data_IF_002019721588
#
_entry.id   IF_002019721588
#
_cell.length_a   1.000
_cell.length_b   1.000
_cell.length_c   1.000
_cell.angle_alpha   90.00
_cell.angle_beta   90.00
_cell.angle_gamma   90.00
#
_symmetry.space_group_name_H-M   'P 1'
#
loop_
_entity.id
_entity.type
_entity.pdbx_description
1 polymer ?
#
# COMPACT_ATOMS: atom_id res chain seq x y z
N UNK A 1 18.03 -25.83 -24.21
CA UNK A 1 17.09 -25.84 -23.08
C UNK A 1 17.59 -24.40 -22.40
N UNK A 2 16.49 -24.38 -21.66
CA UNK A 2 16.37 -22.83 -20.96
C UNK A 2 16.07 -23.36 -19.16
N UNK A 3 17.60 -23.02 -18.16
CA UNK A 3 17.73 -23.13 -17.14
C UNK A 3 17.53 -21.74 -16.31
N UNK A 4 16.69 -21.69 -15.43
CA UNK A 4 16.61 -20.68 -14.25
C UNK A 4 17.60 -20.89 -13.32
N UNK A 5 18.46 -20.08 -12.56
CA UNK A 5 19.63 -19.89 -12.08
C UNK A 5 18.80 -18.79 -10.84
N UNK A 6 18.30 -19.00 -9.66
CA UNK A 6 17.14 -18.26 -9.18
C UNK A 6 18.68 -17.33 -7.90
N UNK A 7 19.22 -18.35 -7.60
CA UNK A 7 20.73 -17.67 -6.89
C UNK A 7 22.10 -16.68 -7.45
N UNK A 8 22.10 -16.63 -8.90
CA UNK A 8 22.83 -16.20 -9.50
C UNK A 8 22.39 -14.48 -9.33
N UNK A 9 24.32 -14.09 -8.64
CA UNK A 9 24.76 -12.61 -8.77
C UNK A 9 24.60 -11.82 -10.10
N UNK A 10 23.96 -10.76 -9.91
CA UNK A 10 24.72 -9.69 -10.74
C UNK A 10 25.00 -8.51 -10.30
N UNK A 11 26.29 -7.89 -10.26
CA UNK A 11 27.39 -6.96 -9.25
C UNK A 11 26.68 -7.78 -7.64
N UNK A 12 26.78 -6.77 -7.14
CA UNK A 12 26.68 -6.37 -5.89
C UNK A 12 25.27 -7.22 -5.17
N UNK A 13 24.09 -7.58 -6.39
CA UNK A 13 22.72 -8.01 -5.76
C UNK A 13 22.53 -9.40 -6.45
N UNK A 14 21.72 -10.08 -5.19
CA UNK A 14 21.32 -11.58 -5.91
C UNK A 14 20.32 -11.56 -6.47
N UNK A 15 19.96 -10.93 -7.29
CA UNK A 15 18.63 -10.99 -8.25
C UNK A 15 18.38 -12.57 -9.18
N UNK A 16 19.50 -13.29 -9.56
CA UNK A 16 19.02 -14.44 -9.63
C UNK A 16 19.14 -14.44 -12.10
N UNK A 17 18.64 -15.17 -12.83
CA UNK A 17 18.75 -14.66 -13.51
C UNK A 17 18.59 -15.76 -14.96
N UNK A 18 18.71 -16.27 -16.06
CA UNK A 18 18.37 -17.17 -16.57
C UNK A 18 18.88 -17.37 -17.96
N UNK A 19 19.67 -18.83 -18.33
CA UNK A 19 20.40 -19.41 -19.08
C UNK A 19 20.16 -20.07 -20.28
N UNK A 20 20.69 -19.80 -21.50
CA UNK A 20 20.01 -20.29 -22.81
C UNK A 20 21.43 -21.58 -22.94
N UNK A 21 21.26 -22.61 -22.54
CA UNK A 21 21.71 -23.76 -23.14
C UNK A 21 21.46 -24.76 -24.55
N UNK A 22 22.34 -24.33 -25.44
CA UNK A 22 22.64 -25.62 -26.64
C UNK A 22 22.91 -26.79 -26.02
N UNK A 23 21.88 -27.79 -26.86
CA UNK A 23 22.24 -29.40 -26.04
C UNK A 23 23.28 -30.54 -26.48
N UNK A 24 24.03 -29.52 -27.88
CA UNK A 24 24.59 -30.17 -28.32
C UNK A 24 26.55 -29.65 -27.54
N UNK A 25 26.66 -28.53 -26.97
CA UNK A 25 27.62 -28.23 -26.80
C UNK A 25 28.23 -27.86 -25.11
N UNK A 26 27.43 -27.92 -24.47
CA UNK A 26 27.52 -27.93 -23.00
C UNK A 26 27.84 -26.66 -22.70
N UNK A 27 27.74 -25.85 -23.06
CA UNK A 27 28.07 -24.40 -22.92
C UNK A 27 26.72 -23.30 -22.47
N UNK A 28 26.46 -22.99 -21.67
CA UNK A 28 25.36 -22.12 -21.24
C UNK A 28 25.45 -20.86 -21.14
N UNK A 29 24.85 -19.52 -21.69
CA UNK A 29 24.83 -18.44 -21.89
C UNK A 29 23.73 -17.55 -20.91
N UNK A 30 24.83 -16.55 -20.46
CA UNK A 30 23.18 -15.84 -19.62
C UNK A 30 22.49 -14.77 -20.15
N UNK A 31 20.99 -14.83 -19.85
CA UNK A 31 20.11 -13.87 -20.81
C UNK A 31 20.22 -12.24 -19.92
N UNK A 32 20.96 -11.88 -18.62
CA UNK A 32 21.10 -11.20 -18.11
C UNK A 32 19.72 -10.40 -18.00
N UNK A 33 18.89 -10.84 -17.72
CA UNK A 33 17.54 -10.74 -17.20
C UNK A 33 17.23 -9.90 -16.02
N UNK A 34 18.24 -10.21 -15.04
CA UNK A 34 18.10 -9.22 -14.18
C UNK A 34 18.58 -7.66 -13.95
N UNK A 35 19.07 -7.45 -14.81
CA UNK A 35 19.44 -5.77 -15.19
C UNK A 35 18.05 -5.08 -15.59
N UNK A 36 16.75 -6.04 -16.13
CA UNK A 36 15.80 -5.31 -16.46
C UNK A 36 14.72 -4.59 -15.46
N UNK A 37 14.92 -3.18 -15.62
CA UNK A 37 14.33 -1.89 -14.44
C UNK A 37 13.23 -1.86 -14.97
N UNK A 38 11.67 -1.85 -14.03
CA UNK A 38 10.42 -1.33 -14.01
C UNK A 38 10.65 0.42 -14.31
N UNK A 39 10.11 0.99 -14.73
CA UNK A 39 10.23 2.84 -14.87
C UNK A 39 8.87 3.13 -13.98
N UNK A 40 9.78 4.03 -13.40
CA UNK A 40 8.60 4.82 -11.79
C UNK A 40 8.04 4.09 -10.95
N UNK A 41 9.10 3.21 -10.38
CA UNK A 41 8.94 2.16 -9.47
C UNK A 41 10.36 2.48 -8.37
N UNK A 42 9.94 2.76 -7.31
CA UNK A 42 11.35 2.30 -6.37
C UNK A 42 11.64 0.67 -6.36
N UNK A 43 12.06 0.54 -7.06
CA UNK A 43 13.00 -0.94 -6.85
C UNK A 43 13.81 -1.43 -6.18
N UNK A 44 13.53 -2.52 -5.19
CA UNK A 44 14.32 -3.53 -4.37
C UNK A 44 14.45 -4.55 -4.67
N UNK A 45 15.74 -5.17 -5.59
CA UNK A 45 16.38 -6.23 -6.64
C UNK A 45 17.09 -7.01 -5.33
N UNK A 46 17.52 -7.06 -4.42
CA UNK A 46 18.14 -7.70 -3.18
C UNK A 46 17.29 -8.76 -2.98
N UNK A 47 17.80 -10.14 -3.63
CA UNK A 47 17.07 -11.71 -3.33
C UNK A 47 15.86 -11.57 -4.11
N UNK A 48 16.14 -10.74 -5.30
CA UNK A 48 14.37 -11.14 -6.35
C UNK A 48 14.55 -12.67 -6.56
N UNK A 49 15.49 -13.17 -7.02
CA UNK A 49 15.12 -14.93 -7.15
C UNK A 49 14.80 -15.20 -8.75
N UNK A 50 15.16 -14.16 -9.71
CA UNK A 50 14.88 -14.66 -11.40
C UNK A 50 14.75 -15.68 -11.84
N UNK A 51 14.24 -16.86 -12.57
CA UNK A 51 14.22 -17.88 -12.72
C UNK A 51 13.42 -18.87 -12.01
N UNK A 52 12.86 -18.78 -10.67
CA UNK A 52 12.95 -19.83 -9.88
C UNK A 52 10.99 -20.42 -10.77
N UNK A 53 10.55 -20.06 -11.47
CA UNK A 53 9.67 -20.12 -12.43
C UNK A 53 8.97 -19.65 -13.67
N UNK A 54 9.24 -20.68 -14.37
CA UNK A 54 9.57 -20.47 -16.18
C UNK A 54 8.49 -21.08 -16.58
N UNK A 55 7.60 -20.37 -17.70
CA UNK A 55 6.27 -20.97 -18.23
C UNK A 55 7.12 -20.41 -20.00
N UNK A 56 6.63 -21.32 -20.89
CA UNK A 56 6.44 -21.23 -22.48
C UNK A 56 5.57 -20.45 -22.66
N UNK A 57 5.54 -20.52 -23.51
CA UNK A 57 4.35 -19.93 -24.53
C UNK A 57 4.45 -20.67 -25.95
N UNK A 58 3.83 -21.81 -26.25
CA UNK A 58 4.29 -22.59 -27.68
C UNK A 58 3.50 -21.98 -28.72
N UNK A 59 2.74 -21.04 -29.13
CA UNK A 59 1.79 -19.96 -29.89
C UNK A 59 2.94 -19.31 -30.50
N UNK A 60 4.13 -18.53 -30.11
CA UNK A 60 4.98 -17.68 -30.51
C UNK A 60 7.04 -17.54 -29.96
N UNK A 61 6.49 -18.96 -29.40
CA UNK A 61 8.31 -19.61 -28.96
C UNK A 61 8.35 -18.88 -27.59
N UNK A 62 7.55 -17.82 -27.29
CA UNK A 62 8.21 -16.95 -26.14
C UNK A 62 7.96 -18.04 -24.75
N UNK A 63 8.67 -17.30 -23.65
CA UNK A 63 8.89 -17.79 -22.66
C UNK A 63 8.90 -16.79 -21.65
N UNK A 64 7.99 -16.89 -20.27
CA UNK A 64 8.03 -16.18 -19.42
C UNK A 64 9.12 -16.45 -18.55
N UNK A 65 9.82 -15.81 -17.66
CA UNK A 65 11.10 -15.84 -16.03
C UNK A 65 10.12 -15.23 -15.45
N UNK A 66 9.71 -15.75 -14.04
CA UNK A 66 9.10 -14.78 -13.18
C UNK A 66 9.99 -14.90 -11.84
N UNK A 67 10.08 -13.87 -11.26
CA UNK A 67 11.00 -13.53 -9.93
C UNK A 67 9.86 -13.44 -8.87
N UNK A 68 9.33 -14.31 -7.80
CA UNK A 68 8.35 -14.29 -7.12
C UNK A 68 8.61 -13.13 -6.31
N UNK A 69 9.67 -13.09 -5.20
CA UNK A 69 10.12 -12.31 -4.63
C UNK A 69 11.15 -11.13 -4.78
N UNK A 70 10.32 -10.71 -6.31
CA UNK A 70 10.56 -9.50 -6.35
C UNK A 70 9.92 -8.18 -5.87
N UNK A 71 10.12 -7.37 -4.91
CA UNK A 71 10.05 -6.29 -4.36
C UNK A 71 9.87 -4.77 -4.86
N UNK A 72 9.09 -3.75 -4.95
CA UNK A 72 9.14 -2.56 -4.22
C UNK A 72 8.71 -1.96 -3.23
N UNK A 73 9.59 -0.95 -2.76
CA UNK A 73 9.31 0.54 -2.13
C UNK A 73 7.87 1.50 -2.36
N UNK A 74 7.22 1.44 -1.29
CA UNK A 74 6.31 2.14 -0.80
C UNK A 74 6.58 3.02 0.32
N UNK A 75 7.52 4.33 0.45
CA UNK A 75 7.42 4.90 1.31
C UNK A 75 8.58 4.28 2.26
N UNK A 76 8.17 3.81 3.77
CA UNK A 76 8.71 2.96 4.60
C UNK A 76 8.33 1.39 4.09
N UNK A 77 7.47 1.21 3.28
CA UNK A 77 6.77 -0.40 2.80
C UNK A 77 7.47 -1.01 2.20
N UNK A 78 7.69 -2.32 1.91
CA UNK A 78 8.27 -3.14 0.85
C UNK A 78 7.03 -3.95 0.18
N UNK A 79 6.50 -4.02 -1.11
CA UNK A 79 5.81 -4.68 -1.55
C UNK A 79 5.88 -5.85 -2.41
N UNK A 80 5.88 -7.27 -2.41
CA UNK A 80 6.10 -8.63 -3.14
C UNK A 80 5.57 -8.47 -3.69
N UNK A 81 4.77 -8.08 -4.88
CA UNK A 81 4.15 -8.42 -5.53
C UNK A 81 4.74 -9.53 -6.70
N UNK A 82 5.96 -9.51 -6.83
CA UNK A 82 6.54 -10.60 -8.17
C UNK A 82 6.87 -10.13 -9.61
N UNK A 83 7.44 -10.32 -10.15
CA UNK A 83 7.75 -9.82 -11.67
C UNK A 83 8.08 -10.83 -12.84
N UNK A 84 7.65 -10.54 -13.87
CA UNK A 84 7.65 -11.71 -15.13
C UNK A 84 8.43 -10.79 -16.22
N UNK A 85 9.89 -11.77 -16.53
CA UNK A 85 10.09 -11.05 -17.87
C UNK A 85 9.62 -11.88 -19.23
N UNK A 86 9.03 -11.37 -20.09
CA UNK A 86 8.70 -12.11 -21.13
C UNK A 86 10.17 -12.13 -22.10
N UNK A 87 10.59 -12.69 -22.67
CA UNK A 87 11.33 -13.47 -23.79
C UNK A 87 11.30 -13.90 -25.15
N UNK A 88 11.49 -13.57 -26.20
CA UNK A 88 10.96 -13.88 -27.50
C UNK A 88 11.81 -14.99 -27.77
N UNK A 89 11.37 -15.75 -29.36
CA UNK A 89 11.83 -16.75 -29.65
C UNK A 89 13.71 -16.58 -30.11
N UNK A 90 14.23 -15.53 -29.90
CA UNK A 90 15.42 -15.20 -30.96
C UNK A 90 16.19 -14.62 -28.78
N UNK A 91 15.80 -15.29 -27.64
CA UNK A 91 16.20 -15.05 -26.46
C UNK A 91 16.11 -13.73 -26.13
N UNK A 92 15.53 -12.57 -26.77
CA UNK A 92 15.68 -11.31 -26.39
C UNK A 92 14.51 -10.65 -25.28
N UNK A 93 14.71 -10.01 -24.12
CA UNK A 93 13.79 -9.50 -23.47
C UNK A 93 12.58 -8.74 -24.58
N UNK A 94 11.67 -8.99 -24.33
CA UNK A 94 10.24 -8.55 -24.85
C UNK A 94 9.26 -7.24 -23.82
N UNK A 95 9.06 -7.43 -22.63
CA UNK A 95 8.17 -6.96 -21.71
C UNK A 95 8.39 -7.25 -20.59
N UNK A 96 8.04 -6.56 -19.42
CA UNK A 96 8.11 -6.81 -18.25
C UNK A 96 6.31 -6.83 -17.83
N UNK A 97 6.11 -8.23 -17.05
CA UNK A 97 4.58 -8.41 -16.89
C UNK A 97 4.94 -8.70 -15.02
N UNK A 98 3.84 -7.63 -14.50
CA UNK A 98 3.66 -7.37 -13.14
C UNK A 98 2.25 -7.53 -12.83
N UNK A 99 1.13 -8.52 -12.80
CA UNK A 99 0.07 -7.78 -12.94
C UNK A 99 -0.29 -7.85 -11.29
N UNK A 100 0.03 -8.25 -10.38
CA UNK A 100 -0.09 -7.73 -8.83
C UNK A 100 0.64 -6.54 -8.46
N UNK A 101 1.34 -5.84 -9.31
CA UNK A 101 1.90 -4.79 -9.19
C UNK A 101 0.50 -3.18 -9.30
N UNK A 102 0.69 -3.35 -8.06
CA UNK A 102 -0.27 -1.70 -7.45
C UNK A 102 0.59 -0.80 -7.39
N UNK A 103 0.69 0.16 -8.33
CA UNK A 103 1.40 1.37 -8.24
C UNK A 103 0.98 1.50 -6.88
N UNK A 104 2.20 2.27 -6.29
CA UNK A 104 2.27 2.91 -4.59
C UNK A 104 1.02 4.33 -4.98
N UNK A 105 -0.08 4.17 -4.49
CA UNK A 105 -0.82 5.11 -4.92
C UNK A 105 -0.16 6.35 -4.61
N UNK A 106 -0.48 7.11 -5.26
CA UNK A 106 0.93 8.28 -4.92
C UNK A 106 0.73 9.45 -4.02
N UNK A 107 -0.15 9.63 -3.18
CA UNK A 107 -0.91 9.82 -2.30
C UNK A 107 -2.09 9.59 -2.06
N UNK A 108 -2.32 9.81 -0.13
CA UNK A 108 -3.90 9.53 0.32
C UNK A 108 -4.47 10.33 1.29
N UNK A 109 -5.29 10.93 1.34
CA UNK A 109 -5.87 11.38 2.10
C UNK A 109 -6.89 11.26 3.17
N UNK A 110 -6.17 11.31 4.20
CA UNK A 110 -6.95 10.13 5.38
C UNK A 110 -8.08 11.51 6.54
N UNK A 111 -8.93 11.38 6.57
CA UNK A 111 -10.22 11.85 7.50
C UNK A 111 -10.36 10.91 8.50
N UNK A 112 -10.18 11.59 9.69
CA UNK A 112 -10.32 10.76 10.68
C UNK A 112 -11.35 11.45 11.69
N UNK A 113 -12.60 10.87 11.52
CA UNK A 113 -13.89 11.41 11.91
C UNK A 113 -13.97 11.09 13.32
N UNK A 114 -13.84 11.90 14.61
CA UNK A 114 -14.09 11.44 16.03
C UNK A 114 -15.28 11.70 16.59
N UNK A 115 -15.73 10.57 17.78
CA UNK A 115 -16.52 10.89 18.39
C UNK A 115 -16.31 11.59 19.61
N UNK A 116 -16.72 13.06 19.43
CA UNK A 116 -16.53 13.77 20.71
C UNK A 116 -17.44 13.70 22.06
N UNK A 117 -18.19 12.82 22.01
CA UNK A 117 -18.90 12.47 23.44
C UNK A 117 -18.24 12.39 24.75
N UNK A 118 -19.34 12.43 25.71
CA UNK A 118 -18.62 12.03 27.03
C UNK A 118 -18.92 10.57 27.52
N UNK A 119 -19.23 9.63 26.25
CA UNK A 119 -19.65 8.53 26.76
C UNK A 119 -17.92 7.48 26.24
N UNK A 120 -17.57 8.00 25.20
CA UNK A 120 -15.80 7.64 25.09
C UNK A 120 -14.87 7.89 25.97
N UNK A 121 -15.42 8.68 26.93
CA UNK A 121 -14.55 9.08 28.35
C UNK A 121 -13.45 7.92 28.75
N UNK A 122 -12.17 7.60 29.11
CA UNK A 122 -11.24 8.68 29.44
C UNK A 122 -10.84 9.14 28.02
N UNK A 123 -10.65 9.92 27.17
CA UNK A 123 -9.78 10.69 25.73
C UNK A 123 -8.14 9.89 25.76
N UNK A 124 -7.38 9.28 26.90
CA UNK A 124 -6.09 9.26 26.71
C UNK A 124 -6.35 7.75 25.88
N UNK A 125 -6.98 6.60 25.45
CA UNK A 125 -6.95 5.54 24.92
C UNK A 125 -7.33 6.34 23.86
N UNK A 126 -8.02 6.81 23.06
CA UNK A 126 -8.55 7.36 21.52
C UNK A 126 -7.08 8.25 21.28
N UNK A 127 -6.43 8.93 22.03
CA UNK A 127 -5.20 9.82 21.98
C UNK A 127 -3.96 9.12 21.33
N UNK A 128 -4.02 7.62 22.22
CA UNK A 128 -2.72 6.85 22.10
C UNK A 128 -2.62 6.07 20.88
N UNK A 129 -4.25 5.36 20.73
CA UNK A 129 -4.33 5.16 19.58
C UNK A 129 -3.87 6.02 18.16
N UNK A 130 -4.81 6.97 18.12
CA UNK A 130 -4.38 8.15 17.20
C UNK A 130 -2.61 8.27 16.60
N UNK A 131 -1.92 8.27 17.81
CA UNK A 131 -0.66 8.78 17.91
C UNK A 131 -0.04 7.60 17.48
N UNK A 132 -0.26 6.12 17.37
CA UNK A 132 0.21 4.48 17.44
C UNK A 132 -0.09 4.75 15.55
N UNK A 133 -0.98 5.64 15.23
CA UNK A 133 -1.70 5.07 13.80
C UNK A 133 -0.82 6.19 13.08
N UNK A 134 -0.73 7.09 13.57
CA UNK A 134 -0.49 8.70 12.93
C UNK A 134 1.00 8.54 12.67
N UNK A 135 2.22 7.32 13.87
CA UNK A 135 3.14 7.85 13.27
C UNK A 135 3.58 6.51 12.48
N UNK A 136 2.70 5.57 12.14
CA UNK A 136 2.67 4.61 10.99
C UNK A 136 2.69 5.11 9.43
N UNK A 137 1.82 6.27 9.61
CA UNK A 137 1.71 7.07 8.35
C UNK A 137 2.79 8.36 8.45
N UNK A 138 3.32 7.73 6.70
CA UNK A 138 4.41 9.06 6.43
C UNK A 138 4.08 10.23 5.74
N UNK A 139 3.42 11.43 6.48
CA UNK A 139 2.82 12.41 6.41
C UNK A 139 3.28 13.39 6.14
N UNK A 140 3.34 13.99 4.40
CA UNK A 140 4.32 14.91 4.10
C UNK A 140 3.62 15.34 2.48
N UNK A 141 4.26 16.77 1.59
CA UNK A 141 4.03 17.23 1.01
C UNK A 141 4.28 15.92 -0.23
N UNK A 142 2.96 16.10 -0.98
CA UNK A 142 2.94 14.98 -2.24
C UNK A 142 3.04 13.28 -1.48
N UNK A 143 2.38 13.35 -0.26
CA UNK A 143 2.13 11.71 0.21
C UNK A 143 1.25 11.35 0.96
N UNK A 144 1.01 11.22 2.32
CA UNK A 144 -0.16 11.13 2.53
C UNK A 144 -0.34 12.20 3.85
N UNK A 145 -1.63 12.94 3.66
CA UNK A 145 -2.22 13.69 4.07
C UNK A 145 -3.49 13.66 5.48
N UNK A 146 -3.56 14.42 6.26
CA UNK A 146 -4.19 13.38 7.63
C UNK A 146 -5.36 14.81 7.85
N UNK A 147 -6.08 14.58 7.87
CA UNK A 147 -6.79 15.49 8.53
C UNK A 147 -8.30 15.17 9.84
N UNK A 148 -8.17 15.48 10.98
CA UNK A 148 -9.01 15.06 12.05
C UNK A 148 -10.15 15.81 12.39
N UNK A 149 -11.19 15.70 12.58
CA UNK A 149 -12.80 15.93 12.53
C UNK A 149 -13.12 15.42 13.98
N UNK A 150 -13.44 16.48 15.41
CA UNK A 150 -14.33 15.58 15.90
C UNK A 150 -15.68 16.28 16.30
N UNK A 151 -16.82 15.45 16.32
CA UNK A 151 -18.09 15.36 16.18
C UNK A 151 -18.73 15.23 17.50
N UNK A 152 -19.63 16.53 18.22
CA UNK A 152 -20.21 16.53 19.11
C UNK A 152 -21.71 17.31 19.05
N UNK A 153 -21.62 18.00 20.22
CA UNK A 153 -22.33 19.46 20.24
C UNK A 153 -22.18 20.23 19.05
N UNK A 154 -21.23 20.62 19.01
CA UNK A 154 -20.11 21.29 17.77
C UNK A 154 -19.81 20.41 17.09
N UNK A 155 -19.50 20.56 15.58
CA UNK A 155 -18.24 20.13 14.49
C UNK A 155 -17.13 21.12 14.88
N UNK A 156 -15.61 20.39 15.30
CA UNK A 156 -14.73 20.97 15.04
C UNK A 156 -13.63 20.34 14.45
N UNK A 157 -13.10 21.24 13.82
CA UNK A 157 -11.98 20.53 13.31
C UNK A 157 -10.38 21.04 13.78
N UNK A 158 -10.19 19.94 14.26
CA UNK A 158 -9.03 19.90 15.48
C UNK A 158 -7.67 19.80 14.46
N UNK A 159 -7.78 18.92 13.25
CA UNK A 159 -6.48 19.01 12.15
C UNK A 159 -7.44 19.06 10.51
N UNK A 160 -6.52 19.90 10.06
CA UNK A 160 -7.68 20.30 8.23
C UNK A 160 -6.69 19.36 7.44
N UNK A 161 -7.13 18.80 6.81
CA UNK A 161 -6.29 17.89 5.73
C UNK A 161 -5.70 19.67 5.08
N UNK A 162 -4.53 19.23 5.08
CA UNK A 162 -3.39 20.50 4.93
C UNK A 162 -3.02 21.56 5.42
N UNK A 163 -3.05 21.15 6.90
CA UNK A 163 -2.35 22.13 7.99
C UNK A 163 -0.80 21.82 8.13
N UNK A 164 -0.36 21.33 7.04
CA UNK A 164 1.21 21.55 6.62
C UNK A 164 1.59 21.99 5.22
N UNK A 165 0.30 22.55 4.65
CA UNK A 165 0.14 23.28 3.13
C UNK A 165 -0.95 23.72 3.13
N UNK A 166 -1.23 25.43 3.17
CA UNK A 166 -2.61 25.57 2.86
C UNK A 166 -3.34 25.48 1.83
N UNK A 167 -4.96 25.11 2.40
CA UNK A 167 -6.05 24.68 1.18
C UNK A 167 -6.89 23.84 0.65
N UNK A 168 -6.48 22.42 1.13
CA UNK A 168 -7.27 21.34 0.97
C UNK A 168 -8.87 20.64 1.45
N UNK A 169 -9.13 21.61 2.44
CA UNK A 169 -10.51 21.31 3.24
C UNK A 169 -12.00 22.07 2.67
N UNK A 170 -11.73 23.12 1.42
CA UNK A 170 -12.75 23.38 1.06
C UNK A 170 -12.94 22.61 -0.67
N UNK A 171 -12.26 21.87 -0.78
CA UNK A 171 -12.67 20.75 -1.76
C UNK A 171 -12.30 19.57 -2.24
N UNK A 172 -12.71 19.42 -1.44
CA UNK A 172 -12.89 17.78 -1.06
C UNK A 172 -11.66 16.92 -1.36
N UNK A 173 -10.61 16.63 -0.60
CA UNK A 173 -9.18 16.26 -1.13
C UNK A 173 -8.72 16.51 -2.50
N UNK A 174 -7.15 15.81 -2.44
CA UNK A 174 -6.22 16.00 -3.66
C UNK A 174 -7.04 15.32 -5.00
N UNK A 175 -7.08 15.97 -5.77
CA UNK A 175 -7.37 15.02 -6.85
C UNK A 175 -6.63 13.96 -7.51
N UNK A 176 -7.57 12.67 -7.76
CA UNK A 176 -6.95 11.58 -8.04
C UNK A 176 -6.31 10.76 -7.06
N UNK A 177 -6.03 11.55 -5.64
CA UNK A 177 -5.63 10.83 -4.19
C UNK A 177 -6.62 9.57 -3.79
N UNK A 178 -6.06 8.48 -3.52
CA UNK A 178 -6.87 7.60 -2.66
C UNK A 178 -7.69 8.64 -1.39
N UNK A 179 -9.08 8.28 -0.62
CA UNK A 179 -9.92 8.56 -0.11
C UNK A 179 -10.11 8.34 0.96
N UNK A 180 -9.58 8.05 2.30
CA UNK A 180 -9.70 7.07 3.52
C UNK A 180 -10.37 7.87 4.44
N UNK A 181 -12.07 7.42 4.97
CA UNK A 181 -12.52 8.12 6.00
C UNK A 181 -11.89 6.85 7.56
N UNK A 182 -11.94 7.32 8.05
CA UNK A 182 -12.07 6.63 9.59
C UNK A 182 -12.37 7.10 10.84
N UNK A 183 -13.64 6.62 10.91
CA UNK A 183 -14.92 6.81 11.85
C UNK A 183 -14.05 5.91 13.17
N UNK A 184 -14.41 7.02 14.39
CA UNK A 184 -14.29 6.20 15.68
C UNK A 184 -14.97 6.82 16.57
N UNK A 185 -16.15 5.60 17.01
CA UNK A 185 -17.38 6.10 17.65
C UNK A 185 -17.10 5.06 18.72
N UNK A 186 -18.19 5.03 19.65
CA UNK A 186 -18.92 4.21 20.67
C UNK A 186 -20.46 3.51 20.15
N UNK A 187 -20.45 3.61 19.14
CA UNK A 187 -21.37 3.08 18.54
C UNK A 187 -22.72 4.21 18.95
N UNK A 188 -22.96 4.86 19.38
CA UNK A 188 -24.52 5.79 19.28
C UNK A 188 -24.32 7.01 18.93
N UNK A 189 -25.46 7.08 17.65
CA UNK A 189 -25.93 8.29 17.11
C UNK A 189 -27.19 8.91 17.04
N UNK A 190 -27.10 9.53 17.45
CA UNK A 190 -28.21 10.19 17.58
C UNK A 190 -29.12 11.10 16.25
N UNK A 191 -27.90 11.23 15.23
CA UNK A 191 -28.40 11.90 13.63
C UNK A 191 -29.03 10.70 13.13
N UNK A 192 -29.75 10.41 12.83
CA UNK A 192 -30.44 9.42 11.80
C UNK A 192 -30.85 9.31 10.20
N UNK A 193 -31.10 10.86 9.96
CA UNK A 193 -32.12 10.65 8.62
C UNK A 193 -31.19 10.82 7.12
N UNK A 194 -29.96 11.37 7.59
CA UNK A 194 -29.05 11.73 6.43
C UNK A 194 -27.69 10.57 6.36
N UNK A 195 -27.48 9.67 7.56
CA UNK A 195 -26.49 8.88 7.45
C UNK A 195 -26.47 8.07 5.92
N UNK A 196 -27.62 7.31 5.24
CA UNK A 196 -27.50 6.91 4.37
C UNK A 196 -27.07 7.57 3.07
N UNK A 197 -27.69 8.90 2.87
CA UNK A 197 -27.24 10.24 2.09
C UNK A 197 -25.45 9.89 1.83
N UNK A 198 -24.84 10.08 2.97
CA UNK A 198 -23.64 10.25 3.58
C UNK A 198 -22.80 9.37 2.75
N UNK A 199 -23.53 8.07 3.33
CA UNK A 199 -22.71 6.82 2.59
C UNK A 199 -22.85 6.76 1.71
N UNK A 200 -23.86 6.60 0.58
CA UNK A 200 -24.38 6.68 -0.84
C UNK A 200 -23.31 7.95 -1.52
N UNK A 201 -23.53 9.21 -1.11
CA UNK A 201 -22.48 10.13 -1.42
C UNK A 201 -21.04 9.45 -1.02
N UNK A 202 -20.48 9.21 -0.35
CA UNK A 202 -18.68 8.71 0.03
C UNK A 202 -19.06 7.22 -0.87
N UNK A 203 -19.80 6.66 -1.19
CA UNK A 203 -19.75 5.70 -2.45
C UNK A 203 -19.21 5.88 -4.34
N UNK A 204 -19.96 7.32 -4.21
CA UNK A 204 -19.57 7.93 -5.31
C UNK A 204 -18.56 8.75 -5.60
N UNK A 205 -18.19 8.93 -4.39
CA UNK A 205 -16.94 9.69 -4.20
C UNK A 205 -15.65 8.59 -4.19
N UNK A 206 -15.64 7.71 -3.98
CA UNK A 206 -15.02 6.70 -4.03
C UNK A 206 -13.63 6.36 -2.80
N UNK A 207 -14.64 6.82 -1.83
CA UNK A 207 -14.28 6.96 -0.33
C UNK A 207 -14.24 5.60 0.60
N UNK A 208 -12.71 5.28 0.86
CA UNK A 208 -12.48 4.30 1.57
C UNK A 208 -13.30 3.96 2.89
N UNK A 209 -13.98 3.35 3.89
CA UNK A 209 -14.77 3.71 5.05
C UNK A 209 -14.25 2.78 5.82
N UNK A 210 -13.51 3.01 7.12
CA UNK A 210 -13.14 2.40 8.06
C UNK A 210 -13.97 2.68 9.65
N UNK A 211 -14.98 1.32 10.18
CA UNK A 211 -15.37 2.39 11.19
C UNK A 211 -15.01 1.53 13.07
N UNK A 212 -14.26 2.34 13.45
CA UNK A 212 -13.60 2.26 14.59
C UNK A 212 -14.31 1.94 16.28
N UNK A 213 -15.17 1.09 16.77
CA UNK A 213 -15.52 0.82 17.78
C UNK A 213 -14.69 0.67 19.22
N UNK A 214 -15.43 2.22 20.04
CA UNK A 214 -14.41 2.30 21.18
C UNK A 214 -15.89 1.78 22.11
N UNK A 215 -15.60 0.89 23.01
CA UNK A 215 -16.25 0.44 24.11
C UNK A 215 -15.92 1.10 25.53
N UNK A 216 -16.67 1.98 26.10
CA UNK A 216 -16.59 2.08 27.85
C UNK A 216 -15.45 1.20 28.72
N UNK A 217 -14.37 1.87 28.90
CA UNK A 217 -13.62 0.97 29.73
C UNK A 217 -14.58 0.46 31.28
N UNK A 218 -14.47 -0.77 31.32
CA UNK A 218 -15.42 -1.41 33.00
C UNK A 218 -15.13 -0.27 33.71
N UNK A 219 -15.93 -0.32 34.46
CA UNK A 219 -15.67 0.41 35.78
C UNK A 219 -14.50 -0.49 36.69
N UNK A 220 -13.70 0.99 37.16
CA UNK A 220 -12.67 -0.02 37.49
C UNK A 220 -12.44 -0.11 38.97
N UNK A 221 -13.08 -1.37 39.89
CA UNK A 221 -13.33 -1.35 40.69
C UNK A 221 -12.69 -0.89 42.53
N UNK A 222 -13.47 -0.43 42.91
CA UNK A 222 -13.09 0.84 44.21
C UNK A 222 -11.73 0.29 44.99
N UNK A 223 -11.38 -1.36 44.57
CA UNK A 223 -9.85 -1.81 45.67
C UNK A 223 -8.63 -1.15 45.04
N UNK A 224 -8.46 -0.44 44.24
CA UNK A 224 -6.91 0.34 44.25
C UNK A 224 -7.11 2.02 43.87
N UNK A 225 -7.46 2.55 45.31
CA UNK A 225 -6.81 3.42 45.86
C UNK A 225 -5.97 3.52 46.95
N UNK A 226 -4.47 3.60 46.70
CA UNK A 226 -3.63 3.29 47.60
C UNK A 226 -3.70 4.68 48.50
#
# INVERSE_FOLDING_TARGET
LVVGAPLETNGHQKTGDVYKCPVAEGNCTKLNLGRVTLSNVSERKDNMRLGLSLATNPKDNSFLACSPLWSHECGSSYYTTGMCSRVNSNFRFSKTVAPALQRCQTYMDIVIVLDGSNSIYPWVEVQHFLINILKKFYIGPGQIQVGVVQYGEDVVHEFHLNDYSSEAFQKGGRKGAKKVMIVITDGESHDSPDLEKVIQQSERDNVTRYAVAVSPAPPIPPQLTF
#
